data_IF_573724336845
#
_entry.id   IF_573724336845
#
_cell.length_a   1.000
_cell.length_b   1.000
_cell.length_c   1.000
_cell.angle_alpha   90.00
_cell.angle_beta   90.00
_cell.angle_gamma   90.00
#
_symmetry.space_group_name_H-M   'P 1'
#
loop_
_entity.id
_entity.type
_entity.pdbx_description
1 polymer ?
#
# COMPACT_ATOMS: atom_id res chain seq x y z
N UNK A 1 18.74 -12.28 -48.39
CA UNK A 1 19.72 -12.39 -48.26
C UNK A 1 19.82 -11.33 -47.64
N UNK A 2 20.88 -10.99 -46.75
CA UNK A 2 21.19 -9.77 -46.26
C UNK A 2 20.19 -8.68 -45.55
N UNK A 3 20.09 -8.44 -43.63
CA UNK A 3 19.48 -7.26 -43.39
C UNK A 3 20.91 -6.07 -43.10
N UNK A 4 20.53 -5.21 -42.71
CA UNK A 4 21.13 -4.04 -42.10
C UNK A 4 21.18 -2.67 -42.58
N UNK A 5 20.14 -1.79 -41.53
CA UNK A 5 21.62 -0.20 -42.35
C UNK A 5 20.41 1.40 -41.44
N UNK A 6 20.34 1.29 -40.16
CA UNK A 6 20.49 2.86 -39.58
C UNK A 6 19.30 3.88 -39.83
N UNK A 7 18.55 4.33 -38.98
CA UNK A 7 18.95 5.43 -38.14
C UNK A 7 19.52 6.18 -38.31
N UNK A 8 19.08 7.23 -38.75
CA UNK A 8 19.33 8.76 -38.44
C UNK A 8 18.40 9.79 -38.85
N UNK A 9 17.41 10.46 -38.17
CA UNK A 9 16.76 11.28 -38.01
C UNK A 9 16.34 11.78 -36.63
N UNK A 10 16.88 12.65 -36.31
CA UNK A 10 17.03 13.23 -35.30
C UNK A 10 17.76 14.84 -35.45
N UNK A 11 17.36 16.02 -35.51
CA UNK A 11 17.84 16.70 -35.17
C UNK A 11 16.67 18.10 -36.63
N UNK A 12 15.89 18.84 -35.50
CA UNK A 12 15.47 20.13 -35.68
C UNK A 12 13.70 20.19 -35.45
N UNK A 13 13.46 20.31 -34.20
CA UNK A 13 12.92 21.51 -34.31
C UNK A 13 12.80 21.50 -32.14
N UNK A 14 14.00 22.20 -31.81
CA UNK A 14 14.25 22.98 -29.97
C UNK A 14 13.91 24.45 -30.74
N UNK A 15 12.24 24.66 -30.68
CA UNK A 15 12.29 25.91 -30.03
C UNK A 15 11.10 26.43 -28.87
N UNK A 16 11.55 26.44 -27.56
CA UNK A 16 11.11 27.78 -26.60
C UNK A 16 9.78 27.25 -26.27
N UNK A 17 10.02 26.30 -24.81
CA UNK A 17 8.96 26.51 -23.86
C UNK A 17 10.25 26.86 -22.59
N UNK A 18 9.78 27.61 -22.04
CA UNK A 18 10.87 28.38 -20.73
C UNK A 18 9.93 27.58 -19.58
N UNK A 19 10.41 26.32 -19.85
CA UNK A 19 10.41 25.93 -18.48
C UNK A 19 10.79 26.20 -17.12
N UNK A 20 9.70 26.94 -16.87
CA UNK A 20 9.84 27.61 -14.84
C UNK A 20 10.00 26.44 -14.24
N UNK A 21 10.94 25.18 -13.85
CA UNK A 21 11.20 24.38 -12.68
C UNK A 21 11.45 25.04 -11.72
N UNK A 22 9.95 24.71 -11.13
CA UNK A 22 10.23 25.59 -9.80
C UNK A 22 10.36 24.37 -8.80
N UNK A 23 11.53 24.49 -8.26
CA UNK A 23 12.04 23.07 -7.52
C UNK A 23 11.86 24.15 -5.98
N UNK A 24 10.75 24.31 -5.68
CA UNK A 24 10.29 24.39 -3.84
C UNK A 24 10.79 23.64 -2.88
N UNK A 25 12.42 23.59 -2.59
CA UNK A 25 13.06 22.86 -1.24
C UNK A 25 12.65 23.72 -0.68
N UNK A 26 11.09 23.47 -0.19
CA UNK A 26 11.03 24.62 1.15
C UNK A 26 11.85 23.98 2.57
N UNK A 27 12.40 24.66 3.07
CA UNK A 27 13.07 24.45 4.43
C UNK A 27 11.63 25.28 5.46
N UNK A 28 10.71 24.83 5.09
CA UNK A 28 9.79 25.15 5.67
C UNK A 28 9.36 24.20 7.10
N UNK A 29 10.01 24.32 8.14
CA UNK A 29 9.88 23.54 9.51
C UNK A 29 7.96 24.16 9.97
N UNK A 30 7.28 24.71 9.26
CA UNK A 30 6.24 25.15 9.72
C UNK A 30 5.21 25.14 8.32
N UNK A 31 3.93 23.89 8.28
CA UNK A 31 2.76 24.31 7.00
C UNK A 31 3.41 22.73 7.00
N UNK A 32 3.43 21.35 7.63
CA UNK A 32 2.25 20.22 7.30
C UNK A 32 1.07 21.13 7.90
N UNK A 33 -0.23 20.27 8.16
CA UNK A 33 -0.92 20.18 9.31
C UNK A 33 -0.20 19.23 10.64
N UNK A 34 0.41 19.22 11.41
CA UNK A 34 0.81 18.40 12.05
C UNK A 34 -0.16 17.37 12.72
N UNK A 35 -0.52 16.69 11.43
CA UNK A 35 -1.82 15.42 11.77
C UNK A 35 -1.21 14.45 12.48
N UNK A 36 -1.13 14.45 13.56
CA UNK A 36 -0.77 13.29 15.01
C UNK A 36 -0.30 13.90 15.99
N UNK A 37 0.16 15.31 16.12
CA UNK A 37 0.43 16.48 17.19
C UNK A 37 -0.41 17.44 17.85
N UNK A 38 -1.44 17.98 17.09
CA UNK A 38 -2.47 18.62 17.53
C UNK A 38 -3.61 17.86 17.41
N UNK A 39 -4.10 16.82 16.77
CA UNK A 39 -5.16 15.70 17.23
C UNK A 39 -4.98 15.03 18.23
N UNK A 40 -3.64 14.76 18.53
CA UNK A 40 -3.12 14.45 20.09
C UNK A 40 -2.96 15.20 20.78
N UNK A 41 -2.96 16.72 20.91
CA UNK A 41 -3.04 17.66 22.13
C UNK A 41 -4.84 17.56 22.43
N UNK A 42 -5.85 17.27 20.95
CA UNK A 42 -7.17 17.90 21.30
C UNK A 42 -7.73 16.47 22.31
N UNK A 43 -7.25 15.04 21.56
CA UNK A 43 -7.57 14.12 22.39
C UNK A 43 -6.84 13.68 23.66
N UNK A 44 -6.36 15.10 24.62
CA UNK A 44 -5.95 14.44 25.69
C UNK A 44 -6.50 15.13 26.48
N UNK A 45 -7.38 16.48 26.15
CA UNK A 45 -8.37 17.16 26.58
C UNK A 45 -9.98 16.89 26.87
N UNK A 46 -10.43 16.32 25.91
CA UNK A 46 -11.48 15.80 25.93
C UNK A 46 -11.83 13.92 25.84
N UNK A 47 -11.98 13.46 26.51
CA UNK A 47 -11.80 11.58 26.74
C UNK A 47 -12.41 10.65 25.46
N UNK A 48 -10.98 10.35 24.81
CA UNK A 48 -10.79 9.45 23.80
C UNK A 48 -11.66 8.51 23.55
N UNK A 49 -12.33 7.95 22.57
CA UNK A 49 -12.98 7.03 22.69
C UNK A 49 -11.56 5.62 22.39
N UNK A 50 -11.89 4.84 23.50
CA UNK A 50 -10.56 4.12 23.42
C UNK A 50 -11.59 2.89 22.82
N UNK A 51 -10.67 2.02 21.67
CA UNK A 51 -11.61 0.48 20.99
C UNK A 51 -10.21 -0.04 21.49
N UNK A 52 -10.83 -1.17 21.76
CA UNK A 52 -9.18 -2.51 22.06
C UNK A 52 -9.84 -3.86 21.63
N UNK A 53 -8.70 -4.56 20.59
CA UNK A 53 -9.05 -5.22 19.81
C UNK A 53 -8.05 -6.42 19.90
N UNK A 54 -8.31 -7.92 20.41
CA UNK A 54 -6.89 -8.83 20.37
C UNK A 54 -7.21 -9.64 19.36
N UNK A 55 -6.21 -9.73 18.58
CA UNK A 55 -5.79 -10.67 17.22
C UNK A 55 -5.49 -11.95 17.58
N UNK A 56 -5.46 -11.97 19.16
CA UNK A 56 -5.11 -13.04 19.26
C UNK A 56 -6.65 -13.96 19.84
N UNK A 57 -7.60 -13.63 20.45
CA UNK A 57 -8.98 -13.83 20.75
C UNK A 57 -9.30 -15.05 19.96
N UNK A 58 -10.10 -15.80 20.12
CA UNK A 58 -11.22 -16.98 19.74
C UNK A 58 -12.19 -16.07 18.90
N UNK A 59 -12.21 -16.37 17.52
CA UNK A 59 -13.28 -15.75 16.29
C UNK A 59 -14.17 -16.45 17.50
N UNK A 60 -15.50 -15.37 17.16
CA UNK A 60 -16.56 -15.43 17.62
C UNK A 60 -17.63 -16.07 16.54
N UNK A 61 -17.39 -16.46 15.49
CA UNK A 61 -17.50 -16.91 14.26
C UNK A 61 -17.23 -16.18 12.45
N UNK A 62 -18.13 -16.42 11.71
CA UNK A 62 -17.93 -15.65 10.18
C UNK A 62 -18.34 -14.34 10.39
N UNK A 63 -17.67 -13.48 10.50
CA UNK A 63 -17.82 -12.35 10.25
C UNK A 63 -18.24 -12.13 8.54
N UNK A 64 -19.53 -11.74 8.56
CA UNK A 64 -19.87 -11.17 7.90
C UNK A 64 -19.62 -9.19 8.48
N UNK A 65 -18.76 -8.45 7.96
CA UNK A 65 -18.45 -7.14 7.94
C UNK A 65 -19.75 -6.58 7.60
N UNK A 66 -20.70 -6.60 8.14
CA UNK A 66 -22.18 -6.27 7.65
C UNK A 66 -21.96 -5.06 7.62
N UNK A 67 -21.95 -4.70 5.87
CA UNK A 67 -22.41 -3.57 5.01
C UNK A 67 -23.44 -2.66 6.17
N UNK A 68 -24.57 -3.87 6.57
CA UNK A 68 -25.84 -3.32 7.91
C UNK A 68 -25.13 -2.15 9.61
N UNK A 69 -24.24 -3.39 9.46
CA UNK A 69 -23.76 -2.80 10.90
C UNK A 69 -22.77 -2.19 10.92
N UNK A 70 -22.39 -1.28 9.69
CA UNK A 70 -21.64 -0.03 9.41
C UNK A 70 -22.27 0.85 8.65
N UNK A 71 -23.57 0.45 8.02
CA UNK A 71 -24.79 1.54 7.19
C UNK A 71 -24.72 2.77 7.96
N UNK A 72 -23.82 3.93 7.09
CA UNK A 72 -24.80 5.23 7.59
C UNK A 72 -26.20 4.91 6.77
N UNK A 73 -27.41 5.51 8.00
CA UNK A 73 -28.38 5.80 7.60
C UNK A 73 -28.48 6.43 6.24
N UNK A 74 -29.28 5.86 5.16
CA UNK A 74 -29.23 6.50 3.61
C UNK A 74 -28.13 6.10 2.51
N UNK A 75 -27.59 5.45 3.08
CA UNK A 75 -25.77 5.50 2.22
C UNK A 75 -25.38 4.44 1.34
N UNK A 76 -26.71 3.44 1.25
CA UNK A 76 -26.49 1.93 0.94
C UNK A 76 -27.76 1.55 0.08
N UNK A 77 -27.63 2.06 -1.56
CA UNK A 77 -27.97 1.42 -2.41
C UNK A 77 -26.99 1.02 -3.44
N UNK A 78 -25.59 1.07 -3.37
CA UNK A 78 -24.30 0.50 -3.66
C UNK A 78 -23.66 -0.23 -2.94
N UNK A 79 -22.83 -0.76 -3.81
CA UNK A 79 -21.51 -1.44 -2.95
C UNK A 79 -20.78 -0.96 -1.94
N UNK A 80 -20.48 -1.42 -0.71
CA UNK A 80 -20.37 -0.31 0.40
C UNK A 80 -18.86 0.25 -0.40
N UNK A 81 -18.15 1.45 0.26
CA UNK A 81 -17.12 2.09 -0.50
C UNK A 81 -16.31 1.43 0.26
N UNK A 82 -15.61 0.73 0.99
CA UNK A 82 -14.78 -0.38 1.60
C UNK A 82 -14.93 -1.42 0.88
N UNK A 83 -15.77 -1.89 0.21
CA UNK A 83 -15.83 -3.31 -0.31
C UNK A 83 -14.84 -3.62 -1.46
N UNK A 84 -13.76 -3.14 -1.71
CA UNK A 84 -12.62 -3.18 -2.46
C UNK A 84 -11.37 -3.48 -1.10
N UNK A 85 -11.60 -3.07 0.15
CA UNK A 85 -10.51 -2.51 1.29
C UNK A 85 -10.61 -3.77 1.72
N UNK A 86 -12.00 -5.25 2.25
CA UNK A 86 -11.57 -5.79 3.01
C UNK A 86 -12.41 -7.36 2.62
N UNK A 87 -11.78 -8.81 2.43
CA UNK A 87 -11.95 -9.61 2.15
C UNK A 87 -13.22 -10.06 2.62
N UNK A 88 -14.16 -11.03 2.01
CA UNK A 88 -15.17 -11.28 2.33
C UNK A 88 -15.21 -12.67 3.47
N UNK A 89 -14.40 -13.38 3.12
CA UNK A 89 -14.14 -14.78 3.99
C UNK A 89 -13.57 -13.95 5.55
N UNK A 90 -13.76 -13.35 6.62
CA UNK A 90 -13.70 -12.88 8.06
C UNK A 90 -14.02 -13.66 8.98
N UNK A 91 -13.26 -13.91 9.95
CA UNK A 91 -13.30 -14.50 11.54
C UNK A 91 -13.81 -13.05 12.83
N UNK A 92 -15.04 -13.01 12.87
CA UNK A 92 -15.34 -12.22 13.55
C UNK A 92 -14.19 -12.22 15.18
N UNK A 93 -14.02 -10.82 15.58
CA UNK A 93 -12.68 -10.81 16.41
C UNK A 93 -14.13 -9.97 17.85
N UNK A 94 -13.72 -10.38 19.37
CA UNK A 94 -14.49 -9.64 20.09
C UNK A 94 -13.39 -8.72 20.10
N UNK A 95 -14.01 -7.14 20.54
CA UNK A 95 -13.67 -5.76 20.76
C UNK A 95 -14.52 -5.26 21.76
N UNK A 96 -13.57 -4.36 22.71
CA UNK A 96 -14.29 -3.43 23.93
C UNK A 96 -14.32 -1.76 23.02
N UNK A 97 -14.87 -0.73 23.41
CA UNK A 97 -15.67 0.65 23.20
C UNK A 97 -15.41 1.00 23.87
N UNK A 98 -15.28 2.18 24.87
CA UNK A 98 -15.37 2.76 26.00
C UNK A 98 -16.63 4.28 26.02
N UNK A 99 -17.04 3.66 24.58
CA UNK A 99 -18.09 5.04 24.14
C UNK A 99 -19.15 4.13 23.46
N UNK A 100 -20.99 4.43 24.14
CA UNK A 100 -21.94 3.93 23.07
C UNK A 100 -22.21 4.30 21.78
N UNK A 101 -21.62 5.85 21.86
CA UNK A 101 -22.03 6.54 20.28
C UNK A 101 -20.68 5.80 19.35
N UNK A 102 -20.27 5.04 19.03
CA UNK A 102 -19.16 4.03 18.86
C UNK A 102 -19.40 2.95 18.45
N UNK A 103 -20.18 2.71 16.81
CA UNK A 103 -20.29 1.29 16.80
C UNK A 103 -18.96 1.02 16.25
N UNK A 104 -18.07 -0.52 16.55
CA UNK A 104 -17.11 -0.66 15.87
C UNK A 104 -17.45 -2.36 15.62
N UNK A 105 -16.55 -2.45 14.45
CA UNK A 105 -16.05 -4.31 13.91
C UNK A 105 -15.17 -4.64 13.81
N UNK A 106 -14.85 -5.79 14.52
CA UNK A 106 -13.21 -6.26 14.16
C UNK A 106 -13.22 -7.93 13.33
N UNK A 107 -12.39 -7.92 12.94
CA UNK A 107 -12.23 -9.45 11.84
C UNK A 107 -10.53 -9.68 11.66
N UNK A 108 -10.52 -10.75 11.72
CA UNK A 108 -9.06 -11.39 10.91
C UNK A 108 -9.65 -11.43 9.99
N UNK A 109 -8.35 -10.84 9.51
CA UNK A 109 -8.18 -10.80 7.65
C UNK A 109 -6.99 -12.30 7.44
N UNK A 110 -6.83 -13.09 6.24
CA UNK A 110 -5.72 -14.03 6.89
C UNK A 110 -4.58 -13.69 7.00
N UNK A 111 -4.30 -12.58 6.68
CA UNK A 111 -3.02 -11.97 6.52
C UNK A 111 -2.92 -10.85 7.61
N UNK A 112 -3.92 -10.33 8.23
CA UNK A 112 -3.71 -9.50 9.78
C UNK A 112 -5.31 -9.46 10.25
N UNK A 113 -5.39 -7.96 10.26
CA UNK A 113 -7.12 -7.94 11.25
C UNK A 113 -7.25 -6.35 10.10
N UNK A 114 -8.58 -6.46 10.28
CA UNK A 114 -9.58 -5.04 9.94
C UNK A 114 -9.86 -4.82 10.96
N UNK A 115 -10.14 -3.53 11.53
CA UNK A 115 -11.29 -2.79 12.65
C UNK A 115 -11.75 -2.03 11.81
N UNK A 116 -13.16 -1.77 12.12
CA UNK A 116 -14.08 -0.49 11.16
C UNK A 116 -14.75 -0.18 12.56
N UNK A 117 -14.99 1.05 12.55
CA UNK A 117 -15.85 1.78 13.43
C UNK A 117 -16.58 2.83 12.85
N UNK A 118 -17.20 3.63 13.34
CA UNK A 118 -18.95 4.51 13.07
C UNK A 118 -18.68 5.36 13.96
N UNK A 119 -18.55 6.36 13.70
CA UNK A 119 -19.31 7.56 14.86
C UNK A 119 -20.72 8.07 14.70
N UNK A 120 -21.71 7.91 15.74
CA UNK A 120 -22.85 7.99 15.77
C UNK A 120 -23.07 9.15 16.47
N UNK A 121 -22.48 9.99 17.03
CA UNK A 121 -22.60 11.25 17.32
C UNK A 121 -22.51 12.29 15.90
N UNK A 122 -23.19 13.79 16.56
CA UNK A 122 -22.88 14.52 15.32
C UNK A 122 -22.15 15.67 15.88
N UNK A 123 -21.12 14.95 16.97
CA UNK A 123 -19.98 15.70 17.10
C UNK A 123 -18.58 15.17 16.42
N UNK A 124 -17.38 15.75 16.45
CA UNK A 124 -16.27 14.74 16.00
C UNK A 124 -15.68 13.84 17.38
N UNK A 125 -15.55 13.10 17.56
CA UNK A 125 -14.46 11.83 18.07
C UNK A 125 -13.42 11.41 17.79
N UNK A 126 -12.59 12.30 19.16
CA UNK A 126 -11.43 11.33 19.04
C UNK A 126 -11.42 10.11 19.65
N UNK A 127 -10.59 9.36 18.52
CA UNK A 127 -10.43 7.97 18.65
C UNK A 127 -8.79 7.26 18.87
N UNK A 128 -9.13 6.18 19.88
CA UNK A 128 -7.50 5.95 20.11
C UNK A 128 -7.74 3.75 19.91
N UNK A 129 -7.03 3.61 18.76
CA UNK A 129 -7.32 2.22 18.40
C UNK A 129 -6.22 1.36 19.11
N UNK A 130 -6.89 0.59 20.28
CA UNK A 130 -5.88 -0.31 20.48
C UNK A 130 -5.32 -1.79 20.23
N UNK A 131 -4.74 -2.34 19.28
CA UNK A 131 -4.37 -3.52 18.86
C UNK A 131 -3.45 -4.61 19.28
N UNK A 132 -4.21 -5.41 20.09
CA UNK A 132 -3.18 -6.60 20.27
C UNK A 132 -2.95 -7.35 18.86
N UNK A 133 -1.30 -7.47 18.38
CA UNK A 133 -1.26 -8.26 16.91
C UNK A 133 -0.41 -9.25 17.60
N UNK A 134 -0.24 -10.26 16.29
CA UNK A 134 0.15 -11.58 16.45
C UNK A 134 1.77 -11.03 16.18
N UNK A 135 2.63 -11.51 16.80
CA UNK A 135 4.24 -11.22 16.50
C UNK A 135 4.30 -10.72 15.24
N UNK A 136 5.01 -10.29 14.62
CA UNK A 136 5.08 -9.56 13.26
C UNK A 136 5.25 -7.93 12.89
N UNK A 137 5.33 -8.03 11.59
CA UNK A 137 5.48 -6.32 11.20
C UNK A 137 4.14 -5.74 9.87
N UNK A 138 3.91 -5.03 10.47
CA UNK A 138 2.63 -4.48 9.73
C UNK A 138 2.78 -3.43 9.02
N UNK A 139 1.75 -3.48 8.21
CA UNK A 139 1.53 -1.84 7.29
C UNK A 139 -0.25 -1.60 7.92
N UNK A 140 -0.03 -0.22 8.16
CA UNK A 140 -1.44 0.34 8.78
C UNK A 140 -1.90 1.27 7.96
N UNK A 141 -3.50 1.09 7.42
CA UNK A 141 -4.02 1.74 6.59
C UNK A 141 -5.15 1.96 7.44
N UNK A 142 -5.71 3.15 6.93
CA UNK A 142 -6.71 4.23 7.50
C UNK A 142 -7.42 4.63 6.49
N UNK A 143 -9.15 3.83 5.84
CA UNK A 143 -9.61 4.64 4.95
C UNK A 143 -10.86 5.15 5.85
N UNK A 144 -11.06 6.86 5.72
CA UNK A 144 -12.09 7.52 6.56
C UNK A 144 -13.46 7.63 5.38
N UNK A 145 -14.41 7.54 5.62
CA UNK A 145 -15.83 8.00 4.94
C UNK A 145 -16.80 8.26 5.65
N UNK A 146 -17.33 9.40 4.99
CA UNK A 146 -18.30 10.45 5.01
C UNK A 146 -18.80 10.30 4.27
N UNK A 147 -20.78 11.25 4.30
CA UNK A 147 -21.14 11.58 2.93
C UNK A 147 -20.38 12.13 1.79
N UNK A 148 -19.53 12.91 2.78
CA UNK A 148 -19.07 14.49 1.79
C UNK A 148 -17.40 13.45 1.45
N UNK A 149 -16.82 12.99 2.55
CA UNK A 149 -15.11 12.45 2.61
C UNK A 149 -15.02 11.43 2.11
N UNK A 150 -14.33 10.86 1.76
CA UNK A 150 -13.80 9.79 1.32
C UNK A 150 -11.93 9.97 1.31
N UNK A 151 -11.16 9.38 2.27
CA UNK A 151 -9.89 9.83 2.40
C UNK A 151 -9.18 8.20 2.58
N UNK A 152 -7.99 8.19 1.69
CA UNK A 152 -7.08 6.92 2.67
C UNK A 152 -6.21 7.34 2.69
N UNK A 153 -5.71 7.05 4.30
CA UNK A 153 -4.58 7.63 4.86
C UNK A 153 -3.49 6.13 5.24
N UNK A 154 -2.37 6.11 4.54
CA UNK A 154 -1.22 5.02 5.37
C UNK A 154 -1.26 5.74 6.41
N UNK A 155 -1.04 4.74 7.55
CA UNK A 155 -0.27 5.31 8.80
C UNK A 155 1.11 4.87 9.08
N UNK A 156 1.53 5.36 10.04
CA UNK A 156 3.19 5.08 10.62
C UNK A 156 2.83 2.62 10.70
N UNK A 157 3.97 2.28 9.78
CA UNK A 157 3.81 1.34 10.17
C UNK A 157 4.30 0.43 11.65
N UNK A 158 3.65 -0.70 12.45
CA UNK A 158 4.13 -1.04 13.47
C UNK A 158 4.74 -2.71 13.76
N UNK A 159 5.62 -2.36 14.42
CA UNK A 159 6.34 -3.96 14.84
C UNK A 159 5.71 -4.27 16.18
N UNK A 160 5.27 -5.38 15.98
CA UNK A 160 4.68 -6.16 17.26
C UNK A 160 5.61 -7.33 17.40
N UNK A 161 6.97 -6.81 18.43
CA UNK A 161 8.13 -8.15 18.38
C UNK A 161 7.58 -8.98 19.49
N UNK A 162 6.69 -8.72 20.15
CA UNK A 162 6.28 -9.13 21.54
C UNK A 162 4.30 -9.51 21.48
N UNK A 163 3.51 -9.66 22.21
CA UNK A 163 2.49 -9.53 22.51
C UNK A 163 2.21 -8.26 23.18
N UNK A 164 1.74 -7.00 22.48
CA UNK A 164 1.74 -5.95 22.67
C UNK A 164 0.86 -5.18 22.08
N UNK A 165 -0.14 -4.39 22.55
CA UNK A 165 -0.73 -3.02 21.89
C UNK A 165 0.04 -2.31 20.99
N UNK A 166 -0.65 -2.27 19.94
CA UNK A 166 -0.64 -1.11 19.05
C UNK A 166 -1.56 0.10 19.09
N UNK A 167 -0.59 1.38 18.86
CA UNK A 167 -1.66 2.38 19.23
C UNK A 167 -2.21 2.67 18.07
N UNK A 168 -3.26 3.56 17.34
CA UNK A 168 -3.47 4.33 16.48
C UNK A 168 -4.25 5.72 16.83
N UNK A 169 -4.16 6.89 17.28
CA UNK A 169 -4.99 7.33 16.84
C UNK A 169 -5.33 8.15 16.28
N UNK A 170 -6.51 8.47 16.24
CA UNK A 170 -7.00 9.48 14.94
C UNK A 170 -8.82 10.22 15.46
N UNK A 171 -8.77 11.35 14.61
CA UNK A 171 -9.76 12.11 14.80
C UNK A 171 -10.79 11.60 13.42
N UNK A 172 -12.57 10.83 13.85
CA UNK A 172 -13.56 10.69 13.72
C UNK A 172 -14.30 11.92 12.83
N UNK A 173 -14.67 12.44 12.14
CA UNK A 173 -15.65 13.54 11.95
C UNK A 173 -17.22 12.71 12.32
N UNK A 174 -18.13 13.79 12.60
CA UNK A 174 -19.85 13.69 12.74
C UNK A 174 -19.96 12.62 11.95
N UNK A 175 -20.84 11.49 11.85
CA UNK A 175 -21.93 10.89 10.98
C UNK A 175 -20.89 9.75 9.98
N UNK A 176 -19.47 9.50 10.31
CA UNK A 176 -18.31 8.98 9.59
C UNK A 176 -17.99 7.86 9.96
N UNK A 177 -17.23 7.31 9.31
CA UNK A 177 -16.52 5.69 9.91
C UNK A 177 -15.57 6.00 8.92
N UNK A 178 -14.65 4.93 9.63
CA UNK A 178 -13.51 4.25 9.38
C UNK A 178 -12.69 2.84 9.23
N UNK A 179 -12.11 2.70 8.32
CA UNK A 179 -11.61 1.32 8.50
C UNK A 179 -10.53 1.50 8.13
N UNK A 180 -9.67 0.34 9.45
CA UNK A 180 -8.12 0.60 9.68
C UNK A 180 -8.13 -1.13 9.33
N UNK A 181 -6.43 -1.28 8.63
CA UNK A 181 -6.06 -2.23 8.11
C UNK A 181 -4.67 -2.09 8.59
N UNK A 182 -4.57 -3.69 9.23
CA UNK A 182 -3.25 -4.10 9.67
C UNK A 182 -3.18 -5.41 8.65
N UNK A 183 -1.51 -4.90 8.15
CA UNK A 183 -1.48 -6.17 7.14
C UNK A 183 -0.22 -6.75 7.28
N UNK A 184 -0.07 -8.09 7.71
CA UNK A 184 1.57 -8.59 7.67
C UNK A 184 2.09 -8.52 6.33
N UNK A 185 2.90 -8.12 5.74
CA UNK A 185 3.79 -8.17 4.21
C UNK A 185 3.91 -9.77 4.35
N UNK A 186 4.71 -9.87 4.95
CA UNK A 186 5.95 -11.22 5.24
C UNK A 186 4.51 -12.66 5.30
N UNK A 187 3.66 -12.09 6.14
CA UNK A 187 2.18 -13.17 5.67
C UNK A 187 1.71 -13.35 4.41
N UNK A 188 1.26 -12.10 3.45
CA UNK A 188 0.70 -11.74 2.72
C UNK A 188 1.83 -12.33 1.50
N UNK A 189 2.88 -12.39 1.50
CA UNK A 189 4.40 -12.75 0.72
C UNK A 189 4.51 -14.07 0.65
N UNK A 190 3.95 -14.66 1.62
CA UNK A 190 4.26 -16.20 1.59
C UNK A 190 2.65 -17.16 0.85
N UNK A 191 1.48 -16.05 0.90
CA UNK A 191 0.50 -16.51 0.01
C UNK A 191 0.53 -16.71 -1.05
N UNK A 192 1.10 -15.41 -1.35
CA UNK A 192 1.11 -14.95 -2.81
C UNK A 192 2.07 -16.25 -3.32
N UNK A 193 3.17 -16.32 -2.27
CA UNK A 193 3.87 -17.43 -3.03
C UNK A 193 3.38 -19.14 -3.09
N UNK A 194 2.61 -19.19 -2.14
CA UNK A 194 1.86 -20.54 -2.24
C UNK A 194 0.78 -20.86 -3.10
N UNK A 195 -0.19 -19.42 -3.69
CA UNK A 195 -0.43 -19.59 -5.13
C UNK A 195 -0.01 -19.32 -6.30
N UNK A 196 1.32 -18.55 -6.51
CA UNK A 196 1.77 -19.03 -7.34
C UNK A 196 2.55 -20.56 -7.60
N UNK A 197 2.98 -20.90 -6.27
CA UNK A 197 3.41 -22.62 -6.50
C UNK A 197 2.44 -23.08 -7.10
N UNK A 198 1.43 -23.01 -6.91
CA UNK A 198 0.05 -23.83 -7.51
C UNK A 198 -0.10 -23.69 -8.91
N UNK A 199 0.26 -22.26 -9.31
CA UNK A 199 0.22 -22.26 -10.68
C UNK A 199 1.15 -22.75 -11.63
N UNK A 200 2.29 -22.90 -10.76
CA UNK A 200 3.88 -23.14 -11.30
C UNK A 200 3.48 -24.61 -11.68
N UNK A 201 2.81 -25.54 -11.16
CA UNK A 201 2.80 -26.71 -10.70
C UNK A 201 2.04 -26.93 -11.80
N UNK A 202 1.24 -26.40 -12.69
CA UNK A 202 0.01 -26.39 -13.23
C UNK A 202 1.04 -26.20 -14.71
N UNK A 203 2.10 -25.41 -14.90
CA UNK A 203 2.89 -25.36 -15.68
C UNK A 203 3.42 -27.19 -16.63
N UNK A 204 3.65 -28.16 -15.24
CA UNK A 204 4.27 -28.97 -15.52
C UNK A 204 3.60 -30.11 -16.50
N UNK A 205 2.26 -29.57 -16.32
CA UNK A 205 1.80 -30.75 -17.53
C UNK A 205 1.63 -30.48 -19.18
N UNK A 206 1.73 -29.23 -18.42
CA UNK A 206 1.53 -28.33 -20.42
C UNK A 206 3.42 -28.06 -20.93
N UNK A 207 4.49 -27.57 -20.42
CA UNK A 207 5.92 -28.15 -20.32
C UNK A 207 6.71 -28.16 -19.29
N UNK A 208 7.35 -28.95 -19.25
CA UNK A 208 7.80 -29.83 -18.04
C UNK A 208 9.62 -28.68 -18.72
N UNK A 209 9.96 -27.81 -19.66
CA UNK A 209 11.30 -27.11 -19.38
C UNK A 209 10.29 -25.57 -19.37
N UNK A 210 9.58 -25.27 -19.12
CA UNK A 210 9.06 -24.04 -18.74
C UNK A 210 9.30 -24.27 -17.12
N UNK A 211 8.43 -25.20 -16.93
CA UNK A 211 8.43 -25.39 -15.18
C UNK A 211 9.83 -25.33 -14.34
N UNK A 212 10.21 -26.59 -15.46
CA UNK A 212 11.88 -26.52 -14.56
C UNK A 212 12.70 -24.69 -14.63
N UNK A 213 12.30 -23.96 -15.33
CA UNK A 213 12.96 -22.39 -15.46
C UNK A 213 12.64 -21.86 -14.34
N UNK A 214 10.97 -21.48 -14.35
CA UNK A 214 10.13 -20.77 -13.53
C UNK A 214 10.72 -21.29 -12.08
N UNK A 215 10.62 -22.69 -12.29
CA UNK A 215 10.75 -23.14 -10.83
C UNK A 215 12.04 -23.08 -9.63
N UNK A 216 13.18 -23.28 -11.05
CA UNK A 216 14.58 -22.66 -10.88
C UNK A 216 14.96 -21.39 -10.05
N UNK A 217 14.39 -20.53 -11.06
CA UNK A 217 14.51 -18.96 -10.65
C UNK A 217 13.63 -18.98 -9.20
N UNK A 218 12.12 -19.66 -9.23
CA UNK A 218 11.61 -19.00 -7.26
C UNK A 218 12.90 -19.88 -6.67
N UNK A 219 13.74 -20.66 -6.70
CA UNK A 219 14.29 -21.86 -5.70
C UNK A 219 14.68 -21.40 -4.53
N UNK A 220 14.90 -20.27 -4.12
CA UNK A 220 15.16 -19.47 -2.68
C UNK A 220 14.20 -18.53 -2.78
N UNK A 221 13.28 -18.54 -3.09
CA UNK A 221 12.15 -18.15 -2.06
C UNK A 221 11.26 -18.49 -1.04
N UNK A 222 11.69 -19.82 -0.85
CA UNK A 222 10.54 -20.37 0.27
C UNK A 222 11.50 -19.98 1.89
N UNK A 223 12.89 -19.98 1.38
CA UNK A 223 13.82 -19.70 2.55
C UNK A 223 13.97 -18.31 2.57
N UNK A 224 13.70 -17.44 1.47
CA UNK A 224 13.44 -16.07 2.55
C UNK A 224 12.73 -15.53 3.01
N UNK A 225 11.75 -15.71 2.55
CA UNK A 225 10.24 -15.78 2.73
C UNK A 225 10.12 -16.28 4.39
N UNK A 226 10.70 -17.16 4.71
CA UNK A 226 10.81 -17.91 6.29
C UNK A 226 11.49 -16.83 6.83
N UNK A 227 12.84 -16.39 6.22
CA UNK A 227 14.07 -15.60 7.08
C UNK A 227 12.96 -14.10 7.28
N UNK A 228 11.83 -13.35 6.42
CA UNK A 228 10.96 -12.42 6.61
C UNK A 228 10.11 -12.82 7.52
N UNK A 229 9.62 -13.89 7.54
CA UNK A 229 8.40 -14.49 9.12
C UNK A 229 9.41 -13.99 10.47
N UNK A 230 10.51 -14.85 10.41
CA UNK A 230 10.97 -15.02 11.39
C UNK A 230 11.89 -13.68 12.19
N UNK A 231 12.05 -12.83 10.83
CA UNK A 231 12.80 -11.46 11.46
C UNK A 231 11.66 -10.33 13.22
N UNK A 232 10.49 -10.91 12.83
CA UNK A 232 9.44 -10.67 14.12
C UNK A 232 9.82 -10.45 15.38
N UNK A 233 10.56 -12.16 15.48
CA UNK A 233 11.15 -12.64 16.82
C UNK A 233 12.51 -12.06 17.13
N UNK A 234 13.55 -12.26 16.00
CA UNK A 234 14.65 -11.05 16.66
C UNK A 234 15.14 -10.31 14.92
N UNK A 235 14.61 -8.99 15.61
CA UNK A 235 14.90 -7.85 14.60
C UNK A 235 16.33 -8.00 13.98
N UNK A 236 16.53 -8.94 13.01
CA UNK A 236 17.98 -7.90 12.06
C UNK A 236 17.23 -7.55 10.90
N UNK A 237 17.40 -5.92 10.95
CA UNK A 237 16.66 -4.87 9.72
C UNK A 237 17.31 -5.59 8.68
N UNK A 238 18.73 -5.18 8.81
CA UNK A 238 19.48 -5.89 7.76
C UNK A 238 19.10 -6.73 6.73
N UNK A 239 19.51 -8.51 7.83
CA UNK A 239 18.99 -9.73 7.18
C UNK A 239 17.58 -9.32 6.47
N UNK A 240 16.52 -8.93 6.67
CA UNK A 240 15.17 -8.27 6.47
C UNK A 240 15.15 -7.65 5.36
N UNK A 241 15.62 -6.95 4.94
CA UNK A 241 16.07 -5.87 3.96
C UNK A 241 16.80 -6.93 2.61
N UNK A 242 18.11 -8.04 2.83
CA UNK A 242 18.71 -7.98 2.65
C UNK A 242 17.39 -9.32 1.54
N UNK A 243 16.93 -10.00 2.02
CA UNK A 243 15.78 -11.02 2.34
C UNK A 243 14.69 -10.34 1.52
N UNK A 244 14.49 -9.60 1.70
CA UNK A 244 12.94 -9.20 1.14
C UNK A 244 13.76 -8.54 -0.69
N UNK A 245 15.15 -7.90 -0.37
CA UNK A 245 14.88 -6.98 -1.47
C UNK A 245 15.81 -8.07 -2.85
N UNK A 246 16.37 -9.36 -2.81
CA UNK A 246 16.50 -10.43 -3.26
C UNK A 246 15.60 -11.44 -3.41
N UNK A 247 14.66 -11.10 -2.67
CA UNK A 247 13.19 -11.77 -3.37
C UNK A 247 13.16 -10.70 -4.67
N UNK A 248 12.79 -9.79 -4.35
CA UNK A 248 11.94 -8.67 -5.22
C UNK A 248 12.80 -8.82 -6.56
N UNK A 249 14.35 -8.77 -6.57
CA UNK A 249 15.06 -9.83 -7.60
C UNK A 249 14.69 -10.61 -8.73
N UNK A 250 14.46 -11.93 -7.70
CA UNK A 250 13.89 -13.38 -8.05
C UNK A 250 12.77 -13.05 -8.83
N UNK A 251 11.58 -12.48 -7.98
CA UNK A 251 10.18 -12.17 -8.91
C UNK A 251 10.31 -11.83 -9.87
N UNK A 252 11.18 -10.60 -10.28
CA UNK A 252 10.79 -9.69 -11.42
C UNK A 252 11.76 -10.57 -12.36
N UNK A 253 12.75 -11.30 -11.79
CA UNK A 253 13.35 -12.39 -12.90
C UNK A 253 12.48 -13.88 -13.68
N UNK A 254 11.50 -14.00 -12.22
CA UNK A 254 10.28 -15.26 -12.85
C UNK A 254 9.00 -14.47 -13.59
N UNK A 255 8.99 -13.14 -13.68
CA UNK A 255 7.79 -12.43 -14.23
C UNK A 255 8.23 -12.30 -15.54
N UNK A 256 9.37 -12.13 -16.19
CA UNK A 256 9.92 -12.03 -17.20
C UNK A 256 10.09 -13.40 -18.25
N UNK A 257 10.53 -14.55 -17.07
CA UNK A 257 10.30 -15.95 -17.84
C UNK A 257 9.38 -16.27 -18.32
N UNK A 258 7.79 -15.65 -17.28
CA UNK A 258 6.37 -16.19 -17.50
C UNK A 258 6.21 -15.50 -18.76
N UNK A 259 6.33 -13.89 -18.81
CA UNK A 259 5.91 -13.21 -20.30
C UNK A 259 6.69 -13.45 -21.16
N UNK A 260 7.47 -14.08 -21.04
CA UNK A 260 8.52 -14.30 -22.53
C UNK A 260 8.17 -16.05 -22.76
N UNK A 261 7.85 -16.75 -21.59
CA UNK A 261 6.91 -18.42 -21.90
C UNK A 261 5.64 -17.64 -22.88
N UNK A 262 4.66 -16.71 -22.06
CA UNK A 262 3.72 -16.56 -22.81
C UNK A 262 3.40 -15.95 -24.46
N UNK A 263 4.70 -14.75 -24.42
CA UNK A 263 4.66 -14.71 -25.89
C UNK A 263 5.37 -15.32 -26.66
N UNK A 264 5.87 -16.87 -26.75
CA UNK A 264 6.89 -17.90 -27.20
C UNK A 264 5.65 -18.72 -27.41
N UNK A 265 4.30 -18.60 -26.73
CA UNK A 265 3.00 -19.63 -26.68
C UNK A 265 3.56 -21.18 -26.17
N UNK A 266 4.40 -20.77 -25.05
CA UNK A 266 4.99 -22.00 -24.43
C UNK A 266 4.58 -22.13 -22.99
N UNK A 267 3.37 -21.57 -22.59
CA UNK A 267 2.60 -21.35 -21.74
C UNK A 267 0.78 -21.08 -22.11
N UNK A 268 -0.02 -21.44 -21.35
CA UNK A 268 -1.74 -20.76 -22.01
C UNK A 268 -1.95 -19.66 -21.22
N UNK A 269 -2.05 -18.62 -22.05
CA UNK A 269 -2.40 -17.02 -21.69
C UNK A 269 -2.99 -16.99 -20.25
N UNK A 270 -3.91 -17.94 -20.31
CA UNK A 270 -4.78 -17.63 -18.78
C UNK A 270 -4.00 -18.42 -17.64
N UNK A 271 -3.10 -19.34 -18.13
CA UNK A 271 -2.24 -19.86 -16.72
C UNK A 271 -1.54 -18.42 -16.79
N UNK A 272 -0.92 -18.14 -17.90
CA UNK A 272 0.24 -16.99 -17.94
C UNK A 272 -0.32 -15.66 -17.27
N UNK A 273 -1.39 -15.28 -17.24
CA UNK A 273 -2.01 -14.51 -16.84
C UNK A 273 -2.47 -14.27 -14.96
N UNK A 274 -2.60 -15.63 -14.80
CA UNK A 274 -3.21 -15.74 -13.42
C UNK A 274 -1.70 -16.00 -12.29
N UNK A 275 -0.40 -16.56 -13.71
CA UNK A 275 1.07 -16.48 -12.52
C UNK A 275 1.64 -15.30 -12.50
N UNK A 276 1.15 -14.36 -13.37
CA UNK A 276 1.54 -13.22 -13.22
C UNK A 276 0.96 -12.34 -12.60
N UNK A 277 -0.03 -12.33 -12.02
CA UNK A 277 -1.44 -12.08 -11.06
C UNK A 277 -0.59 -11.92 -10.03
N UNK A 278 -0.09 -13.74 -9.59
CA UNK A 278 0.02 -13.47 -8.63
C UNK A 278 1.65 -13.19 -7.80
N UNK A 279 2.60 -13.03 -8.75
CA UNK A 279 3.81 -13.00 -8.88
C UNK A 279 3.92 -11.40 -8.51
N UNK A 280 3.33 -10.31 -9.34
CA UNK A 280 2.83 -9.56 -8.89
C UNK A 280 2.27 -9.09 -7.18
N UNK A 281 1.45 -9.23 -7.22
CA UNK A 281 1.17 -9.84 -5.59
C UNK A 281 1.55 -10.45 -4.41
N UNK A 282 2.98 -10.76 -5.35
CA UNK A 282 3.97 -11.04 -4.15
C UNK A 282 5.32 -10.13 -4.42
N UNK A 283 5.37 -9.49 -5.37
CA UNK A 283 6.47 -8.68 -5.56
C UNK A 283 5.85 -7.39 -4.69
N UNK A 284 4.85 -6.74 -5.13
CA UNK A 284 3.90 -5.90 -4.01
C UNK A 284 4.28 -6.29 -2.79
N UNK A 285 4.37 -7.45 -2.02
CA UNK A 285 4.13 -7.99 -0.73
C UNK A 285 5.62 -7.31 -0.13
N UNK A 286 6.46 -8.35 -1.13
CA UNK A 286 7.49 -8.03 -0.84
C UNK A 286 8.46 -6.57 -0.16
N UNK A 287 7.89 -5.71 -1.38
CA UNK A 287 7.64 -4.36 -1.59
C UNK A 287 7.49 -3.52 -0.23
N UNK A 288 6.37 -4.18 0.27
CA UNK A 288 5.61 -3.93 1.57
C UNK A 288 6.09 -4.20 2.66
N UNK A 289 6.72 -5.76 2.65
CA UNK A 289 8.00 -5.80 3.67
C UNK A 289 9.33 -4.91 3.55
N UNK A 290 10.09 -4.43 2.65
CA UNK A 290 11.14 -3.27 2.38
C UNK A 290 10.69 -1.98 3.29
N UNK A 291 9.29 -1.70 2.59
CA UNK A 291 9.07 -0.14 3.30
C UNK A 291 8.10 -0.19 4.80
N UNK A 292 7.94 -1.33 5.14
CA UNK A 292 7.89 -1.78 6.81
C UNK A 292 9.09 -1.98 7.37
N UNK A 293 9.79 -2.48 6.99
CA UNK A 293 10.98 -2.65 7.66
C UNK A 293 11.93 -1.29 7.96
N UNK A 294 11.95 -0.68 6.78
CA UNK A 294 12.36 1.00 6.73
C UNK A 294 11.75 1.47 7.60
N UNK A 295 10.46 1.34 8.00
CA UNK A 295 9.28 2.42 8.61
C UNK A 295 9.09 3.63 8.03
N UNK A 296 8.97 3.65 6.66
CA UNK A 296 8.36 4.77 5.89
C UNK A 296 7.24 4.80 5.50
N UNK A 297 6.54 5.62 5.63
CA UNK A 297 5.28 5.82 5.66
C UNK A 297 4.77 6.52 4.47
N UNK A 298 4.41 6.52 3.88
CA UNK A 298 4.06 6.89 2.41
C UNK A 298 2.51 7.15 2.06
N UNK A 299 2.26 8.58 1.90
CA UNK A 299 0.88 8.77 2.03
C UNK A 299 0.52 9.16 0.12
N UNK A 300 -0.61 9.06 -0.07
CA UNK A 300 -0.86 10.05 -1.80
C UNK A 300 -2.55 10.21 -1.47
N UNK A 301 -2.69 11.44 -2.13
CA UNK A 301 -4.24 12.04 -2.17
C UNK A 301 -4.38 12.73 -3.72
N UNK A 302 -5.12 13.05 -3.86
CA UNK A 302 -5.96 13.56 -5.38
C UNK A 302 -6.86 15.24 -4.30
N UNK A 303 -6.63 16.11 -5.03
CA UNK A 303 -7.37 16.99 -4.35
C UNK A 303 -7.85 17.87 -6.00
N UNK A 304 -9.31 18.08 -5.91
CA UNK A 304 -9.97 18.63 -7.72
C UNK A 304 -9.03 19.91 -7.68
N UNK A 305 -8.71 20.90 -8.45
CA UNK A 305 -8.16 22.60 -8.13
C UNK A 305 -9.25 22.75 -9.15
N UNK A 306 -9.75 24.12 -9.10
CA UNK A 306 -10.60 24.97 -9.79
C UNK A 306 -11.23 25.12 -10.83
N UNK A 307 -10.14 24.84 -11.57
CA UNK A 307 -10.17 24.82 -13.27
C UNK A 307 -10.36 23.42 -13.73
N UNK A 308 -10.91 22.61 -12.63
CA UNK A 308 -11.04 21.36 -13.30
C UNK A 308 -9.62 20.30 -13.13
N UNK A 309 -8.21 20.68 -13.37
CA UNK A 309 -7.53 19.93 -13.07
C UNK A 309 -7.08 19.19 -11.66
N UNK A 310 -7.12 18.22 -11.98
CA UNK A 310 -7.04 17.16 -10.44
C UNK A 310 -4.89 17.53 -10.24
N UNK A 311 -5.21 17.40 -8.80
CA UNK A 311 -3.99 17.42 -7.99
C UNK A 311 -3.62 16.51 -7.52
N UNK A 312 -2.74 15.06 -7.74
CA UNK A 312 -1.67 14.07 -7.51
C UNK A 312 -0.74 14.29 -5.66
N UNK A 313 -0.88 14.55 -4.67
CA UNK A 313 0.18 14.53 -3.99
C UNK A 313 0.75 13.20 -3.70
N UNK A 314 2.06 12.99 -3.84
CA UNK A 314 2.98 11.60 -2.99
C UNK A 314 3.88 12.06 -1.85
N UNK A 315 3.53 11.73 -0.89
CA UNK A 315 4.40 12.22 0.35
C UNK A 315 5.05 10.71 0.79
N UNK A 316 6.29 11.15 1.07
CA UNK A 316 6.98 10.29 1.65
C UNK A 316 7.86 10.69 2.93
N UNK A 317 7.81 10.50 4.10
CA UNK A 317 8.03 10.45 5.96
C UNK A 317 8.96 9.29 6.04
N UNK A 318 10.20 9.61 6.84
CA UNK A 318 10.95 8.57 6.91
C UNK A 318 10.71 8.59 8.38
N UNK A 319 9.93 7.38 8.73
CA UNK A 319 9.83 7.46 10.34
C UNK A 319 10.96 6.19 11.39
N UNK A 320 12.07 6.23 10.02
CA UNK A 320 12.88 4.95 10.43
C UNK A 320 14.21 5.44 11.09
N UNK A 321 15.16 4.94 12.02
CA UNK A 321 16.67 5.55 12.03
C UNK A 321 17.48 5.27 10.85
N UNK A 322 17.56 5.22 9.58
CA UNK A 322 18.65 5.17 8.65
C UNK A 322 17.97 5.80 7.36
N UNK A 323 18.96 6.71 7.01
CA UNK A 323 18.77 7.36 5.47
C UNK A 323 18.73 6.65 4.42
N UNK A 324 17.94 7.01 3.62
CA UNK A 324 17.53 6.21 2.34
C UNK A 324 18.04 7.56 0.58
N UNK A 325 18.15 6.59 0.22
CA UNK A 325 19.17 6.99 -1.12
C UNK A 325 18.48 6.37 -2.04
N UNK A 326 18.28 7.85 -3.40
CA UNK A 326 17.61 7.53 -4.65
C UNK A 326 16.22 7.30 -4.56
N UNK A 327 15.81 7.77 -3.56
CA UNK A 327 13.72 8.09 -4.08
C UNK A 327 13.23 8.80 -4.87
N UNK A 328 12.42 8.17 -5.49
CA UNK A 328 11.85 8.89 -6.50
C UNK A 328 10.45 8.42 -6.56
N UNK A 329 9.54 9.33 -6.79
CA UNK A 329 8.08 9.59 -6.36
C UNK A 329 7.89 9.85 -8.06
N UNK A 330 6.58 9.24 -8.37
CA UNK A 330 5.89 9.09 -9.34
C UNK A 330 4.68 8.85 -9.55
N UNK A 331 3.53 9.29 -10.48
CA UNK A 331 2.16 9.07 -10.12
C UNK A 331 2.06 8.09 -11.96
N UNK A 332 1.06 7.16 -12.20
CA UNK A 332 0.74 6.64 -13.58
C UNK A 332 -0.62 6.53 -13.29
N UNK A 333 -1.54 6.54 -14.59
CA UNK A 333 -3.03 6.99 -14.53
C UNK A 333 -3.43 5.52 -15.81
N UNK A 334 -4.80 5.50 -15.70
CA UNK A 334 -5.56 4.80 -17.02
C UNK A 334 -5.03 5.24 -17.97
N UNK A 335 -5.40 4.75 -19.21
CA UNK A 335 -5.22 5.24 -20.77
C UNK A 335 -6.17 6.60 -21.13
N UNK A 336 -5.80 7.66 -21.66
CA UNK A 336 -6.52 8.70 -21.85
C UNK A 336 -6.22 9.58 -20.62
N UNK A 337 -5.57 9.43 -19.50
CA UNK A 337 -5.31 10.07 -18.54
C UNK A 337 -3.54 11.25 -18.75
N UNK A 338 -2.99 12.28 -18.85
CA UNK A 338 -1.80 13.17 -19.42
C UNK A 338 -1.55 13.46 -17.82
N UNK A 339 -0.59 12.98 -17.45
CA UNK A 339 0.51 13.38 -15.77
C UNK A 339 1.33 14.24 -15.92
N UNK A 340 1.44 15.63 -15.21
CA UNK A 340 2.55 16.53 -15.51
C UNK A 340 2.92 16.87 -13.97
N UNK A 341 4.38 16.36 -13.83
CA UNK A 341 5.64 16.41 -15.02
C UNK A 341 5.15 14.55 -14.71
N UNK A 342 5.48 14.46 -16.47
CA UNK A 342 5.91 12.99 -16.87
C UNK A 342 6.49 12.53 -16.11
N UNK A 343 8.42 12.90 -15.91
CA UNK A 343 9.19 12.33 -15.25
C UNK A 343 9.04 12.54 -13.78
N UNK A 344 9.20 11.10 -13.25
CA UNK A 344 9.86 11.06 -11.68
C UNK A 344 10.88 12.35 -10.94
N UNK A 345 9.66 12.63 -9.50
CA UNK A 345 10.54 13.46 -8.64
C UNK A 345 11.61 12.87 -7.85
N UNK A 346 12.40 13.07 -8.16
CA UNK A 346 13.87 12.53 -7.88
C UNK A 346 14.55 13.46 -6.58
N UNK A 347 14.80 12.75 -5.38
CA UNK A 347 15.46 13.22 -3.97
C UNK A 347 16.87 12.01 -3.63
N UNK A 348 17.67 12.99 -3.61
CA UNK A 348 18.91 11.99 -3.71
C UNK A 348 18.95 11.21 -2.49
N UNK A 349 18.46 12.01 -0.99
CA UNK A 349 18.52 11.59 -0.07
C UNK A 349 17.22 11.54 0.68
N UNK A 350 16.90 10.86 1.78
CA UNK A 350 15.76 10.90 2.57
C UNK A 350 16.04 10.52 3.78
N UNK A 351 16.62 11.74 4.73
CA UNK A 351 17.17 11.13 6.23
C UNK A 351 16.00 11.25 7.17
N UNK A 352 16.48 10.16 8.30
CA UNK A 352 15.26 9.86 9.32
C UNK A 352 14.74 11.37 10.20
N UNK A 353 13.63 10.93 10.08
CA UNK A 353 12.19 12.23 10.20
C UNK A 353 12.54 13.12 9.09
N UNK A 354 12.21 13.12 8.20
CA UNK A 354 12.36 13.94 6.57
C UNK A 354 11.40 13.40 6.29
N UNK A 355 10.32 14.06 5.58
CA UNK A 355 9.73 14.44 4.67
C UNK A 355 10.10 14.68 3.08
N UNK A 356 9.60 14.08 1.83
CA UNK A 356 9.82 14.51 0.58
C UNK A 356 8.53 14.56 0.46
N UNK A 357 7.82 15.28 -0.91
CA UNK A 357 6.66 15.46 -1.80
C UNK A 357 6.78 15.95 -2.50
N UNK A 358 6.12 15.17 -3.34
CA UNK A 358 5.74 15.51 -4.74
C UNK A 358 4.65 15.70 -5.42
N UNK A 359 4.22 16.81 -6.37
CA UNK A 359 3.17 17.03 -6.72
C UNK A 359 2.78 17.03 -8.31
N UNK A 360 1.85 16.26 -9.22
CA UNK A 360 1.77 16.14 -10.29
C UNK A 360 -0.43 16.66 -10.68
N UNK A 361 -0.01 17.27 -11.60
CA UNK A 361 -1.31 17.88 -11.95
C UNK A 361 -1.35 16.66 -13.26
N UNK A 362 -3.16 16.15 -12.60
CA UNK A 362 -3.81 15.04 -13.85
C UNK A 362 -4.63 15.62 -14.74
N UNK A 363 -4.02 15.38 -16.08
CA UNK A 363 -4.98 16.03 -16.93
C UNK A 363 -5.89 14.76 -17.80
N UNK A 364 -7.10 14.33 -17.29
CA UNK A 364 -7.81 13.79 -17.88
C UNK A 364 -8.99 14.07 -19.02
N UNK A 365 -9.40 13.49 -19.60
CA UNK A 365 -10.67 13.88 -20.80
C UNK A 365 -11.73 13.33 -20.28
N UNK A 366 -11.54 12.52 -19.11
CA UNK A 366 -13.23 12.68 -18.38
C UNK A 366 -13.01 12.57 -17.01
N UNK A 367 -13.86 12.94 -15.86
CA UNK A 367 -14.31 12.91 -14.52
C UNK A 367 -13.75 11.58 -13.89
N UNK A 368 -14.58 10.27 -14.96
CA UNK A 368 -13.95 9.30 -14.15
C UNK A 368 -12.78 8.11 -14.59
N UNK A 369 -12.04 9.10 -15.40
CA UNK A 369 -10.40 8.42 -15.69
C UNK A 369 -9.72 9.12 -14.77
N UNK A 370 -9.81 9.81 -14.37
CA UNK A 370 -9.00 11.29 -13.17
C UNK A 370 -9.50 10.48 -11.90
N UNK A 371 -10.18 9.30 -11.40
CA UNK A 371 -10.30 8.68 -10.37
C UNK A 371 -9.43 7.02 -9.65
N UNK A 372 -8.51 6.84 -10.71
CA UNK A 372 -7.91 5.86 -10.79
C UNK A 372 -6.30 6.23 -10.99
N UNK A 373 -5.24 6.25 -10.40
CA UNK A 373 -3.84 6.77 -10.66
C UNK A 373 -3.14 5.73 -9.53
N UNK A 374 -2.59 5.61 -9.82
CA UNK A 374 -1.19 4.59 -8.79
C UNK A 374 0.08 5.66 -8.81
N UNK A 375 0.42 5.93 -7.27
CA UNK A 375 1.19 6.56 -6.88
C UNK A 375 2.82 5.33 -6.51
N UNK A 376 3.83 5.57 -6.91
CA UNK A 376 5.10 5.22 -7.02
C UNK A 376 6.18 5.61 -6.09
N UNK A 377 6.94 4.63 -5.60
CA UNK A 377 7.72 4.80 -4.77
C UNK A 377 9.07 3.87 -5.22
N UNK A 378 10.16 4.36 -5.53
CA UNK A 378 10.98 3.57 -5.81
C UNK A 378 12.49 4.14 -4.92
N UNK A 379 13.36 3.47 -4.36
CA UNK A 379 14.26 3.74 -3.40
C UNK A 379 15.42 2.68 -3.97
N UNK A 380 16.35 3.30 -3.47
CA UNK A 380 18.03 2.53 -3.37
C UNK A 380 17.82 1.87 -1.85
N UNK A 381 18.58 1.17 -1.39
CA UNK A 381 19.20 0.38 -0.53
C UNK A 381 19.52 -0.87 -0.28
N UNK A 382 21.42 -0.90 0.36
CA UNK A 382 22.37 -1.99 0.45
C UNK A 382 22.34 -2.52 -1.46
N UNK A 383 22.11 -1.69 -2.21
CA UNK A 383 22.42 -2.11 -3.58
C UNK A 383 21.82 -2.65 -4.31
N UNK A 384 20.35 -2.64 -3.57
CA UNK A 384 19.15 -3.25 -4.63
C UNK A 384 18.13 -1.88 -4.52
N UNK A 385 17.02 -2.01 -5.38
CA UNK A 385 15.99 -0.93 -5.89
C UNK A 385 15.06 -1.76 -5.10
N UNK A 386 14.22 -0.95 -4.56
CA UNK A 386 12.59 -1.25 -4.81
C UNK A 386 12.09 -0.20 -4.83
N UNK A 387 10.74 -0.71 -4.99
CA UNK A 387 9.58 -0.35 -5.83
C UNK A 387 8.28 -0.27 -5.69
N UNK A 388 7.61 0.19 -4.38
CA UNK A 388 6.38 -0.08 -4.16
C UNK A 388 5.21 0.89 -4.91
N UNK A 389 4.44 0.51 -5.57
CA UNK A 389 3.44 1.01 -6.69
C UNK A 389 1.78 0.96 -5.09
N UNK A 390 0.69 1.85 -5.23
CA UNK A 390 0.30 2.62 -4.16
C UNK A 390 -0.94 2.81 -4.94
N UNK A 391 -2.16 1.92 -5.32
CA UNK A 391 -2.83 2.49 -6.16
C UNK A 391 -4.02 2.89 -5.29
N UNK A 392 -4.23 4.45 -5.65
CA UNK A 392 -4.83 5.39 -5.30
C UNK A 392 -6.51 5.32 -6.14
N UNK A 393 -6.98 5.00 -5.94
CA UNK A 393 -8.33 5.07 -6.24
C UNK A 393 -9.08 6.30 -5.43
N UNK A 394 -9.07 7.28 -6.51
CA UNK A 394 -9.72 8.18 -6.69
C UNK A 394 -11.05 7.35 -6.11
N UNK A 395 -12.36 7.88 -5.39
CA UNK A 395 -13.23 7.23 -4.81
C UNK A 395 -14.24 8.43 -5.75
#
# INVERSE_FOLDING_TARGET
MRVVGAFRAHAREVASVVIVVGVVVSAATRLMPRHGSDDVAAARRGGACIITVDSLAEPLGEAKLAVDELAVPGALREKPPWSGWVELDLKRLPLQSTSEDVRAVAARIPNGLVVAVYNGADAPIALKLAVRLRPGRYTADRMVFSEEVRRVERLQSCMASREGSVEKPGMLPPRAGAVYRFIDPAAAALRAYQRTRQHVAAVRSLNSTQYRRISSALSECPWLLTRLQASSRKPSTDMTLRSAHRGLLIVRHALALVNNAAGLRKVNESLADSLTADLESLEQSLSECSVAVMNLVVSSGVVDGEDGTQKATVTVYNAGGRTVNSVRLWVTGPEGCRIVPADAAVFRTLAPRQTVTASFAILASSSAASRSFVSHLDYQMLSAPAHLAIPVTGL
#
